data_IF_496183545658
#
_entry.id   IF_496183545658
#
_cell.length_a   1.000
_cell.length_b   1.000
_cell.length_c   1.000
_cell.angle_alpha   90.00
_cell.angle_beta   90.00
_cell.angle_gamma   90.00
#
_symmetry.space_group_name_H-M   'P 1'
#
loop_
_entity.id
_entity.type
_entity.pdbx_description
1 polymer ?
#
# COMPACT_ATOMS: atom_id res chain seq x y z
N UNK A 1 2.18 -7.95 2.07
CA UNK A 1 3.25 -6.64 1.47
C UNK A 1 4.31 -6.69 0.38
N UNK A 2 4.47 -5.28 0.34
CA UNK A 2 5.18 -4.91 -1.18
C UNK A 2 6.41 -4.19 -0.58
N UNK A 3 7.31 -4.74 -1.77
CA UNK A 3 8.83 -4.16 -1.24
C UNK A 3 9.09 -3.14 -2.29
N UNK A 4 8.97 -1.59 -1.67
CA UNK A 4 9.29 -0.36 -2.20
C UNK A 4 10.82 0.44 -1.79
N UNK A 5 10.84 1.25 -2.78
CA UNK A 5 11.57 2.48 -2.64
C UNK A 5 12.05 2.72 -3.89
N UNK A 6 12.98 4.09 -4.15
CA UNK A 6 13.22 4.89 -4.94
C UNK A 6 14.48 3.85 -5.88
N UNK A 7 15.02 4.35 -6.78
CA UNK A 7 16.06 3.27 -7.08
C UNK A 7 17.59 3.19 -6.56
N UNK A 8 17.58 4.59 -5.92
CA UNK A 8 18.81 4.75 -5.41
C UNK A 8 18.90 4.92 -3.61
N UNK A 9 17.40 4.51 -3.17
CA UNK A 9 17.20 3.96 -2.03
C UNK A 9 17.14 2.55 -1.41
N UNK A 10 17.16 2.49 0.18
CA UNK A 10 17.37 1.01 0.51
C UNK A 10 16.15 0.77 0.55
N UNK A 11 15.36 -0.62 0.10
CA UNK A 11 14.04 -1.07 -0.27
C UNK A 11 13.65 -1.84 1.09
N UNK A 12 12.35 -1.11 1.59
CA UNK A 12 11.66 -1.69 2.25
C UNK A 12 10.86 -2.14 2.14
N UNK A 13 9.89 -3.09 3.14
CA UNK A 13 8.66 -3.87 3.32
C UNK A 13 7.89 -2.44 3.74
N UNK A 14 6.50 -2.85 3.07
CA UNK A 14 5.37 -2.07 3.69
C UNK A 14 4.28 -2.75 3.61
N UNK A 15 2.76 -2.73 3.82
CA UNK A 15 1.60 -2.30 3.26
C UNK A 15 1.46 -1.88 1.86
N UNK A 16 0.57 -2.27 1.16
CA UNK A 16 0.49 -1.77 0.09
C UNK A 16 -0.07 0.14 0.21
N UNK A 17 0.30 0.73 -0.55
CA UNK A 17 -0.28 2.52 -0.14
C UNK A 17 0.32 2.98 -1.20
N UNK A 18 -0.07 4.26 -1.32
CA UNK A 18 -0.12 5.23 -2.60
C UNK A 18 -0.94 6.29 -2.51
N UNK A 19 -0.85 7.12 -3.24
CA UNK A 19 -1.18 8.90 -2.95
C UNK A 19 -2.97 8.37 -3.54
N UNK A 20 -3.76 9.33 -2.88
CA UNK A 20 -5.04 9.45 -3.60
C UNK A 20 -4.58 10.89 -4.68
N UNK A 21 -5.56 10.61 -5.63
CA UNK A 21 -5.76 11.32 -6.86
C UNK A 21 -7.03 12.30 -6.57
N UNK A 22 -7.14 13.33 -7.25
CA UNK A 22 -7.82 14.24 -7.51
C UNK A 22 -9.38 13.66 -7.50
N UNK A 23 -10.00 14.23 -6.37
CA UNK A 23 -11.60 13.51 -6.20
C UNK A 23 -12.04 12.38 -6.22
N UNK A 24 -10.71 11.43 -5.63
CA UNK A 24 -10.64 9.95 -5.36
C UNK A 24 -10.99 9.83 -4.09
N UNK A 25 -12.17 8.89 -3.10
CA UNK A 25 -12.03 8.69 -1.70
C UNK A 25 -11.04 7.92 -1.28
N UNK A 26 -10.66 7.91 -0.16
CA UNK A 26 -9.64 7.16 -0.01
C UNK A 26 -9.72 5.45 0.38
N UNK A 27 -11.04 5.61 0.36
CA UNK A 27 -11.41 3.96 0.03
C UNK A 27 -11.21 3.52 -1.71
N UNK A 28 -11.28 3.97 -2.47
CA UNK A 28 -11.36 3.93 -3.80
C UNK A 28 -9.64 4.26 -4.45
N UNK A 29 -8.74 4.99 -3.44
CA UNK A 29 -7.37 4.64 -3.67
C UNK A 29 -6.99 3.68 -2.75
N UNK A 30 -7.35 2.88 -1.85
CA UNK A 30 -6.66 1.59 -1.15
C UNK A 30 -6.95 0.96 -2.19
N UNK A 31 -8.52 0.57 -2.75
CA UNK A 31 -8.53 -0.83 -3.64
C UNK A 31 -7.91 -0.55 -4.81
N UNK A 32 -7.37 0.63 -5.46
CA UNK A 32 -7.06 0.55 -6.53
C UNK A 32 -5.28 0.44 -6.70
N UNK A 33 -4.75 0.88 -5.40
CA UNK A 33 -3.40 0.87 -4.90
C UNK A 33 -2.74 -0.36 -4.74
N UNK A 34 -3.61 -1.31 -3.71
CA UNK A 34 -3.72 -2.50 -3.69
C UNK A 34 -3.68 -3.26 -5.07
N UNK A 35 -4.43 -3.22 -5.86
CA UNK A 35 -5.12 -3.97 -7.52
C UNK A 35 -3.20 -3.62 -7.98
N UNK A 36 -3.10 -2.41 -8.20
CA UNK A 36 -1.92 -2.03 -9.11
C UNK A 36 -0.74 -2.68 -8.76
N UNK A 37 -0.12 -2.52 -6.63
CA UNK A 37 1.46 -3.21 -6.45
C UNK A 37 0.95 -4.89 -5.93
N UNK A 38 -0.27 -5.11 -6.31
CA UNK A 38 -0.39 -6.77 -5.90
C UNK A 38 -0.80 -7.59 -6.68
N UNK A 39 -1.98 -6.89 -7.33
CA UNK A 39 -2.51 -7.63 -8.38
C UNK A 39 -4.28 -8.46 -8.19
N UNK A 40 -4.06 -8.29 -6.48
CA UNK A 40 -5.76 -8.79 -5.74
C UNK A 40 -6.18 -7.42 -5.84
N UNK A 41 -7.51 -8.14 -6.35
CA UNK A 41 -8.94 -7.08 -6.07
C UNK A 41 -9.07 -7.28 -4.66
N UNK A 42 -9.65 -6.70 -4.24
CA UNK A 42 -9.84 -6.27 -2.46
C UNK A 42 -10.89 -5.24 -2.12
N UNK A 43 -11.94 -5.89 -0.70
CA UNK A 43 -12.66 -5.19 -0.75
C UNK A 43 -12.61 -4.66 0.94
N UNK A 44 -13.02 -3.18 1.11
CA UNK A 44 -12.68 -2.85 2.80
C UNK A 44 -14.06 -3.51 3.94
N UNK A 45 -12.66 -3.60 4.87
CA UNK A 45 -13.87 -4.65 5.83
C UNK A 45 -13.94 -3.30 6.79
N UNK A 46 -13.37 -2.34 7.45
CA UNK A 46 -13.51 -1.56 8.14
C UNK A 46 -12.07 -0.59 8.12
N UNK A 47 -12.22 0.91 8.43
CA UNK A 47 -10.92 1.59 8.96
C UNK A 47 -10.44 1.17 10.24
N UNK A 48 -8.77 1.01 10.26
CA UNK A 48 -8.20 0.72 11.39
C UNK A 48 -7.54 2.18 11.77
N UNK A 49 -6.48 2.74 11.35
CA UNK A 49 -6.03 4.00 12.19
C UNK A 49 -5.66 5.40 11.40
N UNK A 50 -5.88 6.26 11.05
CA UNK A 50 -5.66 7.85 10.95
C UNK A 50 -4.44 7.89 11.39
N UNK A 51 -3.77 8.41 10.55
CA UNK A 51 -1.87 9.24 11.18
C UNK A 51 -1.65 10.48 10.39
N UNK A 52 -1.40 10.98 11.03
CA UNK A 52 -1.21 12.80 10.77
C UNK A 52 0.63 13.17 10.73
N UNK A 53 1.02 13.52 9.73
CA UNK A 53 2.29 13.43 9.80
C UNK A 53 2.47 14.85 8.71
N UNK A 54 4.12 15.45 9.19
CA UNK A 54 4.21 16.76 8.10
C UNK A 54 5.53 15.51 7.56
N UNK A 55 5.26 15.95 6.15
CA UNK A 55 6.52 15.14 5.41
C UNK A 55 7.03 16.49 3.97
N UNK A 56 7.99 16.42 4.08
CA UNK A 56 8.61 17.85 3.32
C UNK A 56 7.96 18.70 3.41
N UNK A 57 7.85 19.25 4.76
CA UNK A 57 6.97 20.58 5.15
C UNK A 57 5.47 20.55 4.36
N UNK A 58 4.74 19.15 4.19
CA UNK A 58 3.42 19.28 3.71
C UNK A 58 2.99 18.65 4.55
N UNK A 59 1.44 18.78 5.63
CA UNK A 59 0.46 17.98 5.91
C UNK A 59 0.05 17.04 5.72
N UNK A 60 0.27 15.35 5.59
CA UNK A 60 0.29 13.99 4.96
C UNK A 60 -0.57 13.27 5.66
N UNK A 61 -2.13 12.69 5.62
CA UNK A 61 -2.65 12.26 6.05
C UNK A 61 -2.90 10.93 5.75
N UNK A 62 -2.96 10.10 6.04
CA UNK A 62 -2.35 8.20 6.07
C UNK A 62 -3.71 7.48 6.86
N UNK A 63 -4.75 6.81 6.01
CA UNK A 63 -5.46 6.42 6.31
C UNK A 63 -5.22 5.08 6.53
N UNK A 64 -5.14 3.90 7.31
CA UNK A 64 -5.24 2.77 7.19
C UNK A 64 -6.26 1.75 7.23
N UNK A 65 -6.61 0.88 6.06
CA UNK A 65 -7.98 0.08 6.06
C UNK A 65 -7.61 -1.76 6.52
N UNK A 66 -8.51 -2.18 6.75
CA UNK A 66 -8.21 -3.40 6.64
C UNK A 66 -9.45 -3.99 5.72
N UNK A 67 -8.63 -4.95 4.79
CA UNK A 67 -9.01 -5.49 3.74
C UNK A 67 -9.40 -7.29 3.19
N UNK A 68 -10.33 -7.48 2.84
CA UNK A 68 -10.53 -8.85 2.47
C UNK A 68 -10.33 -8.81 0.50
N UNK A 69 -9.27 -10.02 0.41
CA UNK A 69 -8.84 -10.24 -0.78
C UNK A 69 -10.49 -11.12 -1.37
N UNK A 70 -10.69 -10.77 -2.79
CA UNK A 70 -11.90 -11.32 -3.64
C UNK A 70 -11.69 -11.97 -4.52
N UNK A 71 -10.47 -11.30 -5.28
CA UNK A 71 -9.82 -11.73 -6.13
C UNK A 71 -8.53 -11.45 -6.94
N UNK A 72 -8.44 -12.11 -8.12
CA UNK A 72 -7.17 -11.72 -8.81
C UNK A 72 -6.04 -12.52 -8.31
N UNK A 73 -4.70 -12.44 -9.10
CA UNK A 73 -3.55 -12.86 -8.60
C UNK A 73 -2.44 -11.93 -8.33
N UNK A 74 -1.05 -12.82 -7.90
CA UNK A 74 0.16 -12.07 -7.49
C UNK A 74 1.04 -11.48 -8.81
N UNK A 75 0.55 -10.46 -9.05
CA UNK A 75 1.23 -9.25 -10.04
C UNK A 75 1.30 -7.70 -9.59
N UNK A 76 2.37 -7.16 -10.29
CA UNK A 76 2.76 -5.96 -10.29
C UNK A 76 1.99 -5.38 -11.29
N UNK A 77 1.96 -4.75 -11.62
CA UNK A 77 0.99 -3.47 -12.25
C UNK A 77 1.16 -2.18 -12.07
N UNK A 78 2.57 -1.71 -11.87
CA UNK A 78 3.30 -0.19 -10.80
C UNK A 78 3.82 -0.05 -12.12
N UNK A 79 2.67 1.32 -12.18
CA UNK A 79 3.55 2.22 -13.38
C UNK A 79 4.55 3.09 -13.16
N UNK A 80 4.70 3.08 -11.45
CA UNK A 80 5.71 4.01 -11.63
C UNK A 80 7.42 3.55 -10.99
N UNK A 81 7.41 1.51 -11.11
CA UNK A 81 8.40 1.17 -11.26
C UNK A 81 9.23 1.32 -9.83
N UNK A 82 8.45 1.69 -8.32
CA UNK A 82 9.03 1.62 -7.18
C UNK A 82 8.42 0.52 -6.73
N UNK A 83 7.66 -0.58 -6.96
CA UNK A 83 7.45 -1.99 -6.21
C UNK A 83 8.15 -3.43 -7.29
N UNK A 84 9.22 -3.85 -5.83
CA UNK A 84 10.53 -4.68 -6.24
C UNK A 84 9.66 -6.39 -6.12
N UNK A 85 8.65 -6.11 -5.05
CA UNK A 85 8.72 -7.54 -4.80
C UNK A 85 6.89 -7.52 -4.15
N UNK A 86 6.53 -9.04 -4.46
CA UNK A 86 4.79 -8.88 -3.41
C UNK A 86 5.45 -10.31 -2.45
N UNK A 87 5.13 -9.70 -0.93
CA UNK A 87 4.84 -11.13 -0.35
C UNK A 87 4.03 -10.84 0.69
N UNK A 88 3.41 -12.36 0.63
CA UNK A 88 2.84 -12.27 2.31
C UNK A 88 4.23 -12.70 3.45
N UNK A 89 3.93 -11.95 4.71
CA UNK A 89 5.19 -11.59 5.53
C UNK A 89 3.99 -11.93 6.96
N UNK A 90 4.79 -13.24 7.70
CA UNK A 90 4.27 -13.45 9.33
C UNK A 90 4.43 -11.98 9.99
N UNK A 91 3.60 -12.14 11.21
CA UNK A 91 3.68 -11.46 12.04
C UNK A 91 5.10 -11.43 12.47
N UNK A 92 5.92 -12.35 12.98
CA UNK A 92 7.22 -12.76 13.92
C UNK A 92 8.34 -12.36 12.42
N UNK A 93 7.69 -12.29 11.06
CA UNK A 93 8.70 -11.49 9.86
C UNK A 93 8.16 -10.00 10.36
N UNK A 94 7.14 -9.75 10.65
CA UNK A 94 6.82 -8.12 10.29
C UNK A 94 7.64 -7.81 11.45
N UNK A 95 7.80 -8.25 12.93
CA UNK A 95 8.64 -7.95 13.87
C UNK A 95 10.08 -7.48 13.66
N UNK A 96 10.69 -7.79 12.93
CA UNK A 96 12.14 -8.32 12.28
C UNK A 96 12.99 -7.64 11.23
N UNK A 97 11.56 -6.23 10.83
CA UNK A 97 11.40 -6.16 9.65
C UNK A 97 12.24 -4.31 10.26
#
# INVERSE_FOLDING_TARGET
MVKQGQPEENKTWTVPSGGSEENESLVACCIRECYEETGYHVEIVRSLHLKERVTFGHDVTVQYFEVHIVGGTRCIHDPDELIYDIAWKSADEIKKL
#
